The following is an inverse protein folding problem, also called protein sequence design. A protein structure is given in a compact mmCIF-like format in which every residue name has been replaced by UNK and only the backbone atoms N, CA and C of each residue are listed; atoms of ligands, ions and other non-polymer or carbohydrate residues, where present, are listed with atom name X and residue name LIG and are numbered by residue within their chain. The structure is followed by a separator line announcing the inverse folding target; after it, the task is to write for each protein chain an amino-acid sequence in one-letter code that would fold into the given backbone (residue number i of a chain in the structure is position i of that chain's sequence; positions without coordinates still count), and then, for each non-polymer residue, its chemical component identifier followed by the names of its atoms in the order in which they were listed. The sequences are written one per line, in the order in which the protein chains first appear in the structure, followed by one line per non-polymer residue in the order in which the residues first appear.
data_IF_619727839719
#
_entry.id   IF_619727839719
#
_cell.length_a   1.000
_cell.length_b   1.000
_cell.length_c   1.000
_cell.angle_alpha   90.00
_cell.angle_beta   90.00
_cell.angle_gamma   90.00
#
_symmetry.space_group_name_H-M   'P 1'
#
loop_
_entity.id
_entity.type
_entity.pdbx_description
1 polymer ?
#
# COMPACT_ATOMS: atom_id res chain seq x y z
N UNK A 1 -24.85 -27.49 -15.44
CA UNK A 1 -23.79 -27.03 -15.00
C UNK A 1 -23.40 -25.73 -14.30
N UNK A 2 -23.25 -25.72 -13.04
CA UNK A 2 -23.55 -24.35 -12.45
C UNK A 2 -22.00 -23.26 -13.10
N UNK A 3 -22.28 -22.47 -13.43
CA UNK A 3 -20.99 -21.90 -14.02
C UNK A 3 -20.12 -21.25 -13.47
N UNK A 4 -18.84 -21.44 -13.29
CA UNK A 4 -18.18 -20.84 -12.17
C UNK A 4 -18.20 -19.40 -11.84
N UNK A 5 -18.14 -19.64 -10.45
CA UNK A 5 -18.49 -18.08 -9.76
C UNK A 5 -17.57 -17.08 -9.67
N UNK A 6 -16.15 -17.17 -10.50
CA UNK A 6 -15.35 -16.15 -11.09
C UNK A 6 -15.42 -15.63 -12.00
N UNK A 7 -16.69 -16.53 -12.88
CA UNK A 7 -17.08 -15.28 -14.12
C UNK A 7 -17.52 -14.27 -14.19
N UNK A 8 -18.44 -14.10 -12.71
CA UNK A 8 -19.58 -12.95 -12.65
C UNK A 8 -18.68 -11.71 -12.32
N UNK A 9 -17.40 -11.58 -11.85
CA UNK A 9 -16.73 -10.37 -11.28
C UNK A 9 -15.26 -10.63 -11.65
N UNK A 10 -14.71 -10.32 -12.77
CA UNK A 10 -13.14 -10.24 -12.70
C UNK A 10 -12.75 -9.54 -11.76
N UNK A 11 -12.48 -9.66 -10.54
CA UNK A 11 -11.65 -8.82 -9.93
C UNK A 11 -10.02 -8.47 -10.72
N UNK A 12 -10.25 -7.35 -11.48
CA UNK A 12 -8.90 -6.94 -12.00
C UNK A 12 -8.26 -6.25 -11.17
N UNK A 13 -7.33 -6.67 -10.20
CA UNK A 13 -6.29 -5.97 -9.58
C UNK A 13 -6.09 -4.60 -10.45
N UNK A 14 -6.54 -3.36 -10.11
CA UNK A 14 -5.95 -2.02 -10.83
C UNK A 14 -4.62 -1.19 -10.19
N UNK A 15 -4.11 -0.93 -10.65
CA UNK A 15 -2.79 0.09 -10.15
C UNK A 15 -3.66 1.07 -9.36
N UNK A 16 -2.88 2.15 -8.71
CA UNK A 16 -2.92 3.01 -7.68
C UNK A 16 -3.89 4.34 -8.96
N UNK A 17 -4.93 5.06 -8.71
CA UNK A 17 -5.49 6.16 -9.45
C UNK A 17 -5.54 7.21 -8.31
N UNK A 18 -5.24 8.85 -9.25
CA UNK A 18 -5.67 9.73 -8.73
C UNK A 18 -7.33 9.88 -7.97
N UNK A 19 -7.37 10.18 -6.96
CA UNK A 19 -8.72 10.90 -6.65
C UNK A 19 -9.59 9.57 -5.79
N UNK A 20 -8.55 9.91 -4.84
CA UNK A 20 -9.47 8.92 -3.33
C UNK A 20 -10.88 8.88 -2.89
N UNK A 21 -10.77 7.80 -2.54
CA UNK A 21 -12.60 7.89 -1.83
C UNK A 21 -12.90 8.37 -0.52
N UNK A 22 -13.25 9.48 -0.09
CA UNK A 22 -14.05 9.28 1.24
C UNK A 22 -15.15 8.05 1.51
N UNK A 23 -14.31 7.52 2.64
CA UNK A 23 -15.67 6.39 2.77
C UNK A 23 -16.08 6.82 4.30
N UNK A 24 -15.75 7.82 5.13
CA UNK A 24 -16.50 8.35 6.52
C UNK A 24 -15.84 9.82 6.68
N UNK A 25 -16.06 10.11 7.85
CA UNK A 25 -15.78 11.62 8.08
C UNK A 25 -14.15 11.69 8.41
N UNK A 26 -13.51 10.15 8.61
CA UNK A 26 -12.41 10.76 8.70
C UNK A 26 -11.32 9.27 8.50
N UNK A 27 -11.82 8.84 7.29
CA UNK A 27 -11.48 7.91 6.48
C UNK A 27 -11.27 8.15 5.13
N UNK A 28 -10.13 7.76 4.14
CA UNK A 28 -9.73 7.93 2.96
C UNK A 28 -9.63 6.93 2.42
N UNK A 29 -10.13 6.15 1.20
CA UNK A 29 -9.72 5.20 0.20
C UNK A 29 -8.82 5.80 -0.53
N UNK A 30 -7.32 5.08 -1.05
CA UNK A 30 -6.76 5.23 -2.38
C UNK A 30 -6.47 3.33 -2.62
N UNK A 31 -7.91 3.18 -4.08
CA UNK A 31 -7.64 2.47 -4.86
C UNK A 31 -6.23 2.09 -5.22
N UNK A 32 -5.49 0.81 -5.04
CA UNK A 32 -4.67 0.05 -5.61
C UNK A 32 -4.07 -1.01 -5.79
N UNK A 33 -3.00 -1.76 -6.16
CA UNK A 33 -3.11 -3.33 -6.34
C UNK A 33 -3.35 -3.55 -5.36
N UNK A 34 -3.19 -3.13 -3.97
CA UNK A 34 -3.73 -3.64 -2.23
C UNK A 34 -3.83 -1.99 -2.03
N UNK A 35 -5.47 -1.85 -1.42
CA UNK A 35 -5.73 -0.49 -1.11
C UNK A 35 -4.97 -0.38 0.10
N UNK A 36 -5.12 0.83 -0.13
CA UNK A 36 -4.89 1.72 1.17
C UNK A 36 -5.56 3.01 1.52
N UNK A 37 -5.39 2.65 2.75
CA UNK A 37 -6.46 3.92 3.71
C UNK A 37 -5.57 5.19 4.36
N UNK A 38 -5.99 6.15 4.60
CA UNK A 38 -5.63 7.26 5.47
C UNK A 38 -6.56 7.71 6.50
N UNK A 39 -6.72 7.72 8.00
CA UNK A 39 -7.23 7.51 8.76
C UNK A 39 -6.68 8.77 9.16
N UNK A 40 -7.59 10.22 9.49
CA UNK A 40 -7.43 11.07 9.52
C UNK A 40 -7.63 12.19 11.11
N UNK A 41 -6.31 12.48 11.59
CA UNK A 41 -6.50 12.82 13.53
C UNK A 41 -6.06 13.85 13.21
N UNK A 42 -6.45 14.25 14.50
CA UNK A 42 -6.24 16.07 15.00
C UNK A 42 -4.33 16.15 15.78
N UNK A 43 -4.00 14.55 15.94
CA UNK A 43 -2.97 14.50 16.39
C UNK A 43 -1.59 13.93 14.83
N UNK A 44 -1.99 14.31 13.42
CA UNK A 44 -1.29 13.27 12.43
C UNK A 44 -2.47 11.62 12.12
N UNK A 45 -1.83 11.60 10.92
CA UNK A 45 -2.56 10.16 10.02
C UNK A 45 -2.22 8.99 10.32
N UNK A 46 -2.84 8.20 10.79
CA UNK A 46 -2.69 6.75 10.69
C UNK A 46 -3.14 6.44 9.16
N UNK A 47 -1.83 5.67 8.42
CA UNK A 47 -1.87 4.94 7.06
C UNK A 47 -1.86 3.27 7.27
N UNK A 48 -2.85 2.93 6.70
CA UNK A 48 -2.88 1.31 6.37
C UNK A 48 -2.33 0.74 5.18
N UNK A 49 -1.62 0.39 4.75
CA UNK A 49 -0.59 -0.66 3.64
C UNK A 49 0.34 1.01 3.00
N UNK A 50 0.87 0.40 1.96
CA UNK A 50 1.92 1.26 1.15
C UNK A 50 1.76 1.07 -0.38
N UNK A 51 1.09 0.11 -0.58
CA UNK A 51 1.08 -0.11 -2.17
C UNK A 51 2.75 -0.55 -2.43
N UNK A 52 2.53 -0.57 -3.95
CA UNK A 52 3.43 -1.33 -4.46
C UNK A 52 4.72 0.36 -4.39
N UNK A 53 5.76 0.13 -4.75
CA UNK A 53 6.67 1.28 -4.72
C UNK A 53 6.61 2.05 -5.26
N UNK A 54 6.39 1.67 -6.73
CA UNK A 54 5.80 2.74 -8.27
C UNK A 54 4.44 3.40 -7.47
N UNK A 55 3.94 2.50 -6.46
CA UNK A 55 2.43 3.61 -6.47
C UNK A 55 2.21 4.15 -5.15
N UNK A 56 3.53 4.52 -4.29
CA UNK A 56 3.20 5.11 -3.35
C UNK A 56 3.10 6.66 -3.31
N UNK A 57 3.82 7.22 -4.65
CA UNK A 57 3.76 8.51 -4.89
C UNK A 57 2.30 9.19 -5.28
N UNK A 58 1.36 8.14 -5.81
CA UNK A 58 -0.07 8.42 -6.37
C UNK A 58 -0.76 8.40 -4.72
N UNK A 59 -0.54 7.67 -4.02
CA UNK A 59 -1.36 7.07 -3.00
C UNK A 59 -0.77 8.47 -2.18
N UNK A 60 0.64 8.80 -2.00
CA UNK A 60 0.60 9.74 -1.39
C UNK A 60 -0.20 11.69 -1.85
N UNK A 61 -0.11 11.05 -3.30
CA UNK A 61 -0.56 12.47 -4.11
C UNK A 61 -2.35 12.71 -3.65
N UNK A 62 -3.01 11.00 -3.63
CA UNK A 62 -3.80 11.23 -3.26
C UNK A 62 -4.41 11.27 -1.89
N UNK A 63 -3.87 11.01 -0.73
CA UNK A 63 -3.94 11.36 0.53
C UNK A 63 -4.16 12.83 0.78
N UNK A 64 -2.69 13.01 -0.17
CA UNK A 64 -2.62 14.88 0.33
C UNK A 64 -3.42 15.90 -0.06
N UNK A 65 -4.43 15.30 -0.98
CA UNK A 65 -5.74 15.83 -1.71
C UNK A 65 -7.04 15.74 -0.56
N UNK A 66 -6.86 15.12 0.10
CA UNK A 66 -7.92 15.56 1.31
C UNK A 66 -7.38 15.69 2.72
N UNK A 67 -5.83 15.69 3.39
CA UNK A 67 -5.32 15.98 4.19
C UNK A 67 -3.28 15.48 3.88
N UNK A 68 -2.87 16.52 4.27
CA UNK A 68 -1.52 16.71 4.00
C UNK A 68 -0.80 16.60 5.42
N UNK A 69 -1.16 16.44 6.64
CA UNK A 69 -0.64 16.08 7.76
C UNK A 69 0.12 14.89 7.70
N UNK A 70 1.19 15.03 8.39
CA UNK A 70 2.49 13.97 8.90
C UNK A 70 1.49 12.97 9.13
N UNK A 71 1.59 11.45 8.17
CA UNK A 71 1.60 10.68 8.80
C UNK A 71 2.45 9.99 10.00
N UNK A 72 1.85 9.67 10.99
CA UNK A 72 2.76 9.01 12.11
C UNK A 72 3.24 7.42 12.32
N UNK A 73 1.69 6.94 12.17
CA UNK A 73 1.80 5.49 11.79
C UNK A 73 1.68 4.58 10.58
N UNK A 74 1.93 3.70 10.06
CA UNK A 74 1.82 3.03 9.03
C UNK A 74 1.93 1.57 9.05
N UNK A 75 0.69 1.17 9.21
CA UNK A 75 0.31 -0.31 9.96
C UNK A 75 -0.09 -1.32 8.38
N UNK A 76 0.60 -2.31 8.43
CA UNK A 76 1.08 -3.27 7.61
C UNK A 76 0.03 -4.65 7.50
N UNK A 77 -0.91 -4.63 6.64
CA UNK A 77 -1.82 -5.53 6.77
C UNK A 77 -1.70 -7.42 7.22
N UNK A 78 -0.17 -7.21 5.54
CA UNK A 78 0.82 -8.44 5.50
C UNK A 78 1.89 -8.13 4.80
N UNK A 79 2.95 -8.95 4.76
CA UNK A 79 3.84 -8.73 4.01
C UNK A 79 4.32 -9.11 2.53
N UNK A 80 3.33 -8.88 1.54
CA UNK A 80 2.97 -9.04 -0.02
C UNK A 80 4.18 -7.86 -0.35
N UNK A 81 4.41 -7.69 -1.48
CA UNK A 81 4.82 -6.68 -2.25
C UNK A 81 3.81 -5.25 -2.39
N UNK A 82 2.98 -5.97 -2.56
CA UNK A 82 1.88 -4.65 -3.19
C UNK A 82 1.22 -4.13 -1.64
N UNK A 83 1.53 -4.63 -0.22
CA UNK A 83 1.34 -4.12 1.07
C UNK A 83 2.23 -3.16 1.21
N UNK A 84 3.57 -3.86 1.08
CA UNK A 84 4.56 -2.91 2.08
C UNK A 84 5.81 -2.31 0.97
N UNK A 85 5.58 -2.19 -0.26
CA UNK A 85 6.88 -2.12 -1.27
C UNK A 85 7.11 -0.06 -1.11
N UNK A 86 5.90 0.13 -0.60
CA UNK A 86 6.02 1.57 -0.74
C UNK A 86 6.76 2.20 0.74
N UNK A 87 7.26 1.78 1.43
CA UNK A 87 7.14 2.19 3.26
C UNK A 87 8.37 2.66 3.37
N UNK A 88 9.91 2.95 2.38
CA UNK A 88 10.46 3.49 2.64
C UNK A 88 10.32 5.13 1.82
N UNK A 89 9.76 5.25 0.82
CA UNK A 89 9.20 6.27 0.24
C UNK A 89 8.42 7.44 1.47
N UNK A 90 7.26 6.57 2.10
CA UNK A 90 6.74 7.04 2.84
C UNK A 90 7.59 7.44 3.92
N UNK A 91 8.43 6.81 4.64
CA UNK A 91 9.86 6.93 5.90
C UNK A 91 10.34 8.28 4.91
N UNK A 92 10.90 8.71 4.34
CA UNK A 92 11.59 9.50 3.46
C UNK A 92 10.95 10.70 3.46
N UNK A 93 9.35 11.01 3.60
CA UNK A 93 8.45 11.75 3.78
C UNK A 93 7.64 12.17 5.04
N UNK A 94 8.14 11.47 5.63
CA UNK A 94 7.47 11.45 6.98
C UNK A 94 8.46 11.43 8.26
N UNK A 95 9.00 12.22 8.86
CA UNK A 95 10.38 12.12 9.86
C UNK A 95 9.57 11.50 11.02
N UNK A 96 10.14 10.14 11.50
CA UNK A 96 9.28 9.56 13.16
C UNK A 96 8.20 8.43 12.78
N UNK A 97 7.96 8.31 11.25
CA UNK A 97 7.41 7.23 10.91
C UNK A 97 7.22 5.56 11.96
N UNK A 98 6.62 5.37 12.46
CA UNK A 98 6.25 4.25 12.64
C UNK A 98 5.69 3.59 11.89
N UNK A 99 6.07 1.96 11.92
CA UNK A 99 5.65 0.88 10.90
C UNK A 99 5.36 0.04 11.85
N UNK A 100 4.28 -0.47 11.56
CA UNK A 100 3.32 -1.54 12.55
C UNK A 100 3.33 -2.65 11.49
N UNK A 101 3.77 -3.66 11.99
CA UNK A 101 2.99 -5.03 11.12
C UNK A 101 3.20 -6.32 12.25
N UNK A 102 2.26 -7.03 12.16
CA UNK A 102 2.02 -8.58 12.45
C UNK A 102 3.29 -8.88 12.96
N UNK A 103 3.92 -10.13 13.68
CA UNK A 103 4.99 -10.43 14.10
C UNK A 103 5.55 -11.37 12.74
N UNK A 104 4.87 -12.06 12.22
CA UNK A 104 5.16 -13.31 10.99
C UNK A 104 5.56 -12.00 9.28
N UNK A 105 5.41 -10.71 9.83
CA UNK A 105 5.54 -10.04 8.49
C UNK A 105 6.70 -9.85 8.13
N UNK A 106 8.28 -10.34 8.32
CA UNK A 106 9.43 -10.02 8.30
C UNK A 106 9.39 -11.67 7.26
N UNK A 107 9.02 -12.55 7.87
CA UNK A 107 9.17 -13.86 7.49
C UNK A 107 8.39 -14.35 6.39
N UNK A 108 6.92 -13.51 6.05
CA UNK A 108 6.13 -13.65 4.98
C UNK A 108 6.87 -12.85 3.55
N UNK A 109 7.23 -11.65 3.94
CA UNK A 109 8.46 -10.87 3.00
C UNK A 109 9.39 -11.62 2.38
N UNK A 110 10.35 -12.36 3.29
CA UNK A 110 11.50 -13.51 3.13
C UNK A 110 10.85 -14.70 2.29
N UNK A 111 9.81 -15.20 2.65
CA UNK A 111 9.20 -16.30 1.41
C UNK A 111 8.66 -15.58 0.60
N UNK A 112 8.22 -14.79 0.23
CA UNK A 112 7.45 -14.00 -1.10
C UNK A 112 9.12 -13.66 -1.88
N UNK A 113 9.95 -13.06 -1.59
CA UNK A 113 11.77 -12.97 -1.83
C UNK A 113 11.92 -14.07 -2.55
N UNK A 114 11.95 -15.39 -1.51
CA UNK A 114 12.50 -16.89 -2.00
C UNK A 114 11.62 -16.99 -3.57
N UNK A 115 10.84 -16.61 -3.31
CA UNK A 115 9.49 -17.04 -4.88
C UNK A 115 9.34 -16.41 -5.66
N UNK A 116 9.72 -15.34 -5.54
CA UNK A 116 9.99 -14.00 -6.82
C UNK A 116 10.09 -14.42 -8.14
N UNK A 117 11.45 -14.72 -7.89
CA UNK A 117 12.17 -15.57 -9.20
C UNK A 117 10.71 -16.70 -10.05
N UNK A 118 10.51 -17.17 -9.13
CA UNK A 118 9.41 -18.87 -9.75
C UNK A 118 7.93 -17.93 -9.88
N UNK A 119 7.70 -17.16 -9.14
CA UNK A 119 6.18 -15.97 -9.40
C UNK A 119 6.42 -15.53 -10.70
N UNK A 120 7.37 -14.46 -11.12
CA UNK A 120 7.59 -13.63 -12.27
C UNK A 120 7.73 -14.61 -13.02
N UNK A 121 8.44 -15.42 -13.46
CA UNK A 121 8.47 -16.56 -14.52
C UNK A 121 6.79 -17.21 -15.11
N UNK A 122 6.38 -17.28 -14.47
CA UNK A 122 4.93 -18.06 -14.01
C UNK A 122 3.79 -16.93 -14.30
N UNK A 123 3.83 -15.97 -14.10
CA UNK A 123 2.46 -14.86 -13.77
C UNK A 123 3.13 -13.45 -14.78
N UNK A 124 4.08 -13.21 -15.18
CA UNK A 124 4.62 -12.22 -15.66
C UNK A 124 3.74 -11.70 -17.18
N UNK A 125 3.24 -12.76 -17.84
CA UNK A 125 2.56 -12.53 -18.89
C UNK A 125 1.25 -11.82 -18.73
N UNK A 126 0.87 -12.11 -17.17
CA UNK A 126 -0.55 -11.96 -16.60
C UNK A 126 -0.93 -10.31 -16.70
N UNK A 127 1.01 -10.26 -16.12
CA UNK A 127 1.07 -8.22 -14.99
C UNK A 127 1.64 -7.44 -16.44
N UNK A 128 2.22 -7.74 -16.84
CA UNK A 128 3.07 -6.96 -18.07
C UNK A 128 2.47 -5.89 -18.52
N UNK A 129 1.26 -6.44 -19.19
CA UNK A 129 0.37 -5.25 -19.82
C UNK A 129 0.02 -4.38 -18.72
N UNK A 130 -0.58 -4.96 -17.59
CA UNK A 130 -1.06 -3.69 -16.06
C UNK A 130 -0.03 -2.86 -16.04
N UNK A 131 1.33 -3.30 -15.80
CA UNK A 131 2.32 -2.39 -15.00
C UNK A 131 2.49 -1.67 -16.07
N UNK A 132 2.58 -1.95 -17.67
CA UNK A 132 3.16 -0.97 -18.46
C UNK A 132 2.15 -0.23 -18.79
N UNK A 133 0.76 -0.27 -18.30
CA UNK A 133 -0.09 0.55 -18.74
C UNK A 133 0.10 1.62 -17.24
N UNK A 134 0.13 0.88 -15.79
CA UNK A 134 0.19 1.34 -15.06
C UNK A 134 1.44 3.28 -15.55
N UNK A 135 2.60 2.79 -15.70
CA UNK A 135 3.82 3.59 -15.86
C UNK A 135 3.34 4.42 -16.73
N UNK A 136 2.77 4.68 -17.99
CA UNK A 136 2.18 5.22 -18.73
C UNK A 136 1.32 6.40 -18.02
N UNK A 137 0.15 5.53 -17.40
CA UNK A 137 -0.81 6.22 -16.68
C UNK A 137 0.01 7.34 -16.16
N UNK A 138 0.89 7.00 -14.91
CA UNK A 138 1.65 7.90 -13.93
C UNK A 138 2.55 8.53 -14.55
N UNK A 139 2.98 8.61 -15.72
CA UNK A 139 4.12 9.67 -16.44
C UNK A 139 3.37 10.63 -17.14
N UNK A 140 1.80 10.47 -17.71
CA UNK A 140 1.07 11.37 -18.10
C UNK A 140 0.47 11.93 -17.08
N UNK A 141 0.59 11.82 -15.75
CA UNK A 141 -0.18 12.91 -14.84
C UNK A 141 1.27 13.48 -14.36
N UNK A 142 2.67 13.25 -14.81
CA UNK A 142 3.92 13.93 -14.58
C UNK A 142 4.77 13.30 -13.09
N UNK A 143 4.35 12.10 -13.10
CA UNK A 143 5.06 11.49 -12.04
C UNK A 143 5.50 9.64 -12.98
N UNK A 144 6.79 10.37 -13.00
CA UNK A 144 7.89 9.16 -13.93
C UNK A 144 9.22 9.14 -13.17
N UNK A 145 8.93 9.63 -11.98
CA UNK A 145 10.49 8.84 -10.90
C UNK A 145 9.36 7.99 -9.93
N UNK A 146 9.98 6.17 -10.31
CA UNK A 146 9.73 5.20 -9.52
C UNK A 146 10.15 5.23 -8.50
N UNK A 147 10.00 5.05 -7.45
CA UNK A 147 10.50 4.90 -5.92
C UNK A 147 10.82 3.10 -5.72
N UNK A 148 12.12 2.59 -5.93
CA UNK A 148 11.94 1.73 -5.75
C UNK A 148 11.11 0.75 -5.05
N UNK A 149 11.20 -0.88 -5.00
CA UNK A 149 9.79 -1.65 -4.16
C UNK A 149 10.94 -1.98 -2.89
N UNK A 150 10.52 -2.04 -1.53
CA UNK A 150 10.80 -2.13 -0.44
C UNK A 150 10.60 -3.41 -0.18
N UNK A 151 11.72 -3.74 0.93
CA UNK A 151 11.49 -5.02 2.22
C UNK A 151 11.54 -4.44 2.80
N UNK A 152 10.49 -3.33 3.84
CA UNK A 152 10.82 -2.52 5.11
C UNK A 152 11.19 -4.07 6.04
N UNK A 153 11.86 -2.97 7.00
CA UNK A 153 12.05 -3.73 8.65
C UNK A 153 10.51 -3.09 9.48
N UNK A 154 9.75 -3.78 10.15
CA UNK A 154 8.83 -2.39 10.83
C UNK A 154 9.64 -2.44 11.79
N UNK A 155 8.83 -1.25 12.88
CA UNK A 155 9.53 -1.00 14.08
C UNK A 155 8.78 -1.53 15.49
N UNK A 156 7.56 -2.04 14.84
CA UNK A 156 6.66 -2.62 16.17
C UNK A 156 6.05 -3.95 15.30
N UNK A 157 6.55 -4.56 16.19
CA UNK A 157 6.19 -6.21 15.71
C UNK A 157 5.28 -6.95 16.60
N UNK A 158 3.97 -6.90 15.79
CA UNK A 158 2.54 -7.32 17.01
C UNK A 158 2.94 -8.73 16.91
N UNK A 159 2.44 -9.38 17.85
CA UNK A 159 2.32 -11.01 18.33
C UNK A 159 0.75 -11.73 18.27
N UNK A 160 -0.03 -10.58 19.52
CA UNK A 160 -1.14 -10.98 19.21
C UNK A 160 -1.66 -9.57 19.37
N UNK A 161 -1.74 -8.57 20.64
CA UNK A 161 -2.56 -6.93 20.46
C UNK A 161 -1.68 -6.16 20.48
N UNK A 162 -1.78 -5.22 19.71
CA UNK A 162 -1.11 -3.52 20.24
C UNK A 162 -2.20 -2.81 20.17
N UNK A 163 -2.39 -1.58 21.37
CA UNK A 163 -3.16 -0.79 21.14
C UNK A 163 -2.31 0.45 21.25
N UNK A 164 -2.57 1.49 20.44
CA UNK A 164 -1.83 2.76 20.71
C UNK A 164 -3.05 3.98 20.46
N UNK A 165 -3.01 5.13 20.98
CA UNK A 165 -3.68 6.32 20.80
C UNK A 165 -3.51 7.06 20.01
N UNK A 166 -4.13 7.85 18.79
CA UNK A 166 -3.73 9.10 17.81
C UNK A 166 -4.59 9.99 17.74
N UNK A 167 -4.69 11.90 18.73
CA UNK A 167 -5.66 12.58 18.32
C UNK A 167 -6.84 11.89 18.97
N UNK A 168 -7.20 10.69 19.88
CA UNK A 168 -8.72 10.60 20.67
C UNK A 168 -8.86 9.26 19.48
N UNK A 169 -8.76 8.79 18.58
CA UNK A 169 -8.57 7.53 18.18
C UNK A 169 -7.88 6.02 18.93
N UNK A 170 -8.26 4.95 19.56
CA UNK A 170 -7.44 3.96 19.84
C UNK A 170 -7.73 2.90 18.47
#
# INVERSE_FOLDING_TARGET
MREPIYKSRPVEPNPARFGGERINDFVVLSEAYSNCYLIQTPAGNVQINSGMGMEAPVIKKTFDDFDDSAVTHLILTQGHVDHVGGVQYFRDLHSGLSVIAQANNPEHQAYDTRLAAFRGNRSAFAFTDKFSNAFAYYAEQGHDDFPAQDVPTPDVLVHERYSFEVGGLE
#
